data_IF_243287713198
#
_entry.id   IF_243287713198
#
_cell.length_a   1.000
_cell.length_b   1.000
_cell.length_c   1.000
_cell.angle_alpha   90.00
_cell.angle_beta   90.00
_cell.angle_gamma   90.00
#
_symmetry.space_group_name_H-M   'P 1'
#
loop_
_entity.id
_entity.type
_entity.pdbx_description
1 polymer ?
#
# COMPACT_ATOMS: atom_id res chain seq x y z
N UNK A 1 55.81 76.16 -20.06
CA UNK A 1 54.73 75.31 -20.85
C UNK A 1 54.42 75.09 -19.77
N UNK A 2 52.48 75.18 -19.56
CA UNK A 2 51.64 74.24 -18.68
C UNK A 2 51.59 72.79 -19.15
N UNK A 3 51.89 71.96 -18.22
CA UNK A 3 51.21 70.48 -18.17
C UNK A 3 49.84 70.26 -18.23
N UNK A 4 49.23 70.09 -18.90
CA UNK A 4 48.03 69.67 -19.07
C UNK A 4 48.11 68.38 -18.84
N UNK A 5 47.35 67.76 -17.82
CA UNK A 5 47.04 66.51 -17.37
C UNK A 5 45.64 65.72 -18.37
N UNK A 6 46.20 65.35 -19.58
CA UNK A 6 45.51 64.58 -20.50
C UNK A 6 44.62 63.34 -19.96
N UNK A 7 44.94 63.09 -18.57
CA UNK A 7 43.71 62.14 -17.78
C UNK A 7 42.03 62.72 -17.77
N UNK A 8 41.39 62.59 -18.55
CA UNK A 8 40.13 62.29 -18.05
C UNK A 8 39.70 61.86 -16.47
N UNK A 9 39.60 62.85 -15.67
CA UNK A 9 39.43 62.29 -14.30
C UNK A 9 37.72 61.99 -14.14
N UNK A 10 36.38 62.20 -14.72
CA UNK A 10 35.23 61.69 -14.96
C UNK A 10 35.32 60.30 -14.68
N UNK A 11 35.18 59.18 -14.22
CA UNK A 11 34.47 57.91 -13.71
C UNK A 11 33.68 57.97 -14.86
N UNK A 12 32.62 58.32 -15.15
CA UNK A 12 31.49 58.34 -15.82
C UNK A 12 32.23 57.80 -17.79
N UNK A 13 32.92 58.60 -18.02
CA UNK A 13 33.51 58.55 -19.07
C UNK A 13 34.86 57.48 -19.26
N UNK A 14 34.80 56.74 -18.29
CA UNK A 14 36.06 55.57 -18.31
C UNK A 14 35.61 54.45 -18.26
N UNK A 15 33.93 54.61 -18.34
CA UNK A 15 33.26 53.12 -18.87
C UNK A 15 33.69 52.00 -19.50
N UNK A 16 33.83 50.75 -19.69
CA UNK A 16 34.01 49.77 -20.66
C UNK A 16 32.84 49.26 -20.98
N UNK A 17 32.23 49.33 -22.29
CA UNK A 17 31.46 48.32 -22.42
C UNK A 17 32.14 47.36 -23.09
N UNK A 18 31.10 45.79 -22.20
CA UNK A 18 31.56 44.54 -22.57
C UNK A 18 30.67 44.02 -23.85
N UNK A 19 31.00 43.80 -24.92
CA UNK A 19 30.35 43.25 -25.64
C UNK A 19 31.05 41.59 -25.63
N UNK A 20 29.74 40.85 -25.95
CA UNK A 20 30.00 39.50 -26.54
C UNK A 20 29.51 39.44 -28.30
N UNK A 21 30.39 38.13 -28.84
CA UNK A 21 30.36 37.95 -30.22
C UNK A 21 29.21 36.99 -30.74
N UNK A 22 28.42 37.07 -31.62
CA UNK A 22 28.05 36.08 -32.32
C UNK A 22 28.33 34.97 -33.17
N UNK A 23 27.68 34.18 -34.02
CA UNK A 23 28.53 33.20 -35.03
C UNK A 23 29.27 34.14 -36.49
N UNK A 24 28.38 35.38 -36.51
CA UNK A 24 29.20 36.23 -37.67
C UNK A 24 30.08 36.89 -37.02
N UNK A 25 30.60 37.02 -35.67
CA UNK A 25 32.08 37.41 -35.55
C UNK A 25 31.83 39.05 -35.20
N UNK A 26 30.47 39.67 -35.57
CA UNK A 26 29.98 41.09 -35.02
C UNK A 26 29.76 41.43 -33.62
N UNK A 27 30.49 42.40 -32.84
CA UNK A 27 30.02 42.57 -31.14
C UNK A 27 28.88 42.99 -31.06
N UNK A 28 28.28 42.17 -30.37
CA UNK A 28 26.95 42.45 -29.65
C UNK A 28 27.15 43.30 -28.42
N UNK A 29 26.54 44.10 -28.17
CA UNK A 29 26.62 44.96 -26.47
C UNK A 29 25.45 43.85 -25.62
N UNK A 30 26.20 43.07 -24.41
CA UNK A 30 25.42 42.32 -23.62
C UNK A 30 24.56 43.70 -22.64
N UNK A 31 22.90 43.18 -23.11
CA UNK A 31 22.44 43.87 -22.33
C UNK A 31 21.93 43.29 -20.87
N UNK A 32 22.07 44.34 -19.96
CA UNK A 32 21.54 44.36 -18.83
C UNK A 32 20.58 45.47 -17.78
N UNK A 33 19.96 45.12 -16.85
CA UNK A 33 18.45 45.63 -16.40
C UNK A 33 19.57 46.86 -15.73
N UNK A 34 18.62 47.49 -14.72
CA UNK A 34 18.57 48.68 -14.27
C UNK A 34 19.97 48.50 -13.15
N UNK A 35 19.68 47.67 -12.60
CA UNK A 35 20.45 46.77 -11.27
C UNK A 35 22.02 46.01 -11.88
N UNK A 36 21.87 46.11 -13.25
CA UNK A 36 23.07 45.21 -13.85
C UNK A 36 23.28 43.75 -13.96
N UNK A 37 22.05 43.28 -14.21
CA UNK A 37 22.09 42.09 -14.34
C UNK A 37 21.60 41.35 -15.65
N UNK A 38 22.53 40.42 -16.42
CA UNK A 38 22.36 40.40 -17.77
C UNK A 38 20.86 40.25 -18.04
N UNK A 39 20.17 40.65 -19.11
CA UNK A 39 18.95 41.19 -19.47
C UNK A 39 18.98 39.21 -20.13
N UNK A 40 19.78 38.78 -20.75
CA UNK A 40 19.53 37.73 -22.02
C UNK A 40 20.99 36.81 -21.73
N UNK A 41 20.96 35.66 -22.12
CA UNK A 41 22.25 34.81 -21.93
C UNK A 41 21.57 33.72 -23.18
N UNK A 42 22.10 33.49 -24.19
CA UNK A 42 21.52 32.74 -25.45
C UNK A 42 22.92 31.82 -25.41
N UNK A 43 22.83 30.47 -24.88
CA UNK A 43 23.84 29.34 -24.62
C UNK A 43 23.19 28.44 -25.85
N UNK A 44 24.28 28.13 -26.71
CA UNK A 44 24.03 26.90 -28.16
C UNK A 44 24.74 26.07 -27.69
N UNK A 45 25.19 25.63 -26.66
CA UNK A 45 26.33 24.90 -26.41
C UNK A 45 26.17 24.19 -24.80
N UNK A 46 26.82 23.47 -25.07
CA UNK A 46 26.71 22.12 -23.95
C UNK A 46 27.59 22.67 -22.79
N UNK A 47 26.77 23.06 -21.35
CA UNK A 47 27.19 23.60 -20.12
C UNK A 47 26.96 23.12 -19.53
N UNK A 48 28.94 22.97 -18.70
CA UNK A 48 29.35 21.83 -18.06
C UNK A 48 29.15 22.14 -16.77
N UNK A 49 28.84 23.66 -16.33
CA UNK A 49 29.17 23.80 -14.77
C UNK A 49 28.52 25.54 -14.69
N UNK A 50 27.81 25.81 -14.91
CA UNK A 50 26.77 26.65 -14.36
C UNK A 50 25.47 26.92 -13.19
N UNK A 51 26.05 27.18 -11.93
CA UNK A 51 25.37 27.17 -10.42
C UNK A 51 24.44 28.71 -10.59
N UNK A 52 23.24 28.54 -11.27
CA UNK A 52 22.50 29.78 -11.36
C UNK A 52 21.30 29.11 -10.07
N UNK A 53 21.48 29.76 -8.90
CA UNK A 53 20.33 30.09 -8.03
C UNK A 53 19.53 30.68 -8.51
N UNK A 54 17.89 30.10 -8.99
CA UNK A 54 17.37 30.45 -9.67
C UNK A 54 17.34 30.82 -11.24
N UNK A 55 17.15 29.69 -12.27
CA UNK A 55 16.94 30.29 -13.49
C UNK A 55 15.73 29.55 -13.88
N UNK A 56 14.99 30.47 -14.68
CA UNK A 56 13.79 29.86 -15.43
C UNK A 56 13.99 29.69 -16.79
N UNK A 57 13.84 28.19 -16.45
CA UNK A 57 14.20 27.46 -18.27
C UNK A 57 12.89 27.00 -18.89
N UNK A 58 12.65 27.90 -19.89
CA UNK A 58 11.61 27.08 -21.01
C UNK A 58 11.17 26.25 -21.63
N UNK A 59 12.37 25.93 -22.32
CA UNK A 59 12.78 24.08 -23.18
C UNK A 59 13.93 24.04 -23.02
N UNK A 60 14.46 22.75 -23.78
CA UNK A 60 15.69 22.23 -24.32
C UNK A 60 16.57 20.66 -23.64
N UNK A 61 16.92 20.79 -23.64
CA UNK A 61 17.97 19.43 -22.99
C UNK A 61 18.91 20.21 -21.64
N UNK A 62 18.57 19.34 -20.69
CA UNK A 62 19.22 19.80 -19.62
C UNK A 62 19.62 18.37 -18.85
N UNK A 63 21.03 18.53 -19.09
CA UNK A 63 21.37 16.93 -18.45
C UNK A 63 21.46 16.73 -17.13
N UNK A 64 21.39 17.96 -16.17
CA UNK A 64 21.46 18.18 -14.72
C UNK A 64 21.05 19.34 -14.41
N UNK A 65 19.52 19.71 -13.30
CA UNK A 65 19.87 20.60 -12.76
C UNK A 65 19.45 20.17 -10.77
N UNK A 66 19.70 21.69 -10.23
CA UNK A 66 19.94 21.80 -8.67
C UNK A 66 18.73 23.01 -9.06
N UNK A 67 17.60 23.13 -8.09
CA UNK A 67 17.11 23.81 -7.77
C UNK A 67 16.75 24.87 -9.06
N UNK A 68 16.07 24.74 -10.11
CA UNK A 68 15.43 25.39 -10.52
C UNK A 68 13.58 25.53 -10.61
N UNK A 69 13.52 26.67 -11.62
CA UNK A 69 12.26 26.54 -12.46
C UNK A 69 11.94 26.48 -14.06
N UNK A 70 11.17 25.09 -14.05
CA UNK A 70 11.35 24.49 -15.46
C UNK A 70 10.37 24.64 -15.89
N UNK A 71 9.82 25.12 -17.09
CA UNK A 71 8.77 25.00 -18.07
C UNK A 71 8.35 23.67 -18.75
N UNK A 72 9.23 23.62 -19.52
CA UNK A 72 9.54 22.38 -19.98
C UNK A 72 10.57 21.84 -20.64
N UNK A 73 11.08 20.58 -21.67
CA UNK A 73 12.19 19.88 -21.78
C UNK A 73 12.21 18.42 -21.21
N UNK A 74 13.31 18.36 -22.20
CA UNK A 74 13.84 16.39 -21.65
C UNK A 74 15.16 17.33 -20.67
N UNK A 75 15.11 16.18 -19.52
CA UNK A 75 16.03 16.72 -18.41
C UNK A 75 16.02 15.76 -17.99
N UNK A 76 18.01 14.83 -17.60
CA UNK A 76 18.39 13.91 -17.49
C UNK A 76 18.18 13.58 -15.75
N UNK A 77 18.40 14.49 -15.02
CA UNK A 77 18.58 14.62 -13.60
C UNK A 77 18.50 15.50 -12.99
N UNK A 78 17.70 15.65 -12.04
CA UNK A 78 16.59 16.48 -11.02
C UNK A 78 16.40 16.94 -10.14
N UNK A 79 17.71 17.70 -9.12
CA UNK A 79 17.44 18.12 -7.71
C UNK A 79 16.73 18.87 -6.67
N UNK A 80 15.71 18.95 -6.02
CA UNK A 80 14.84 19.89 -5.39
C UNK A 80 14.07 21.38 -6.34
N UNK A 81 13.90 20.92 -7.92
CA UNK A 81 13.48 22.04 -8.91
C UNK A 81 11.50 21.94 -9.00
N UNK A 82 11.05 22.51 -9.44
CA UNK A 82 9.89 23.23 -9.82
C UNK A 82 10.34 22.87 -11.30
N UNK A 83 8.83 21.80 -11.97
CA UNK A 83 8.75 21.77 -13.23
C UNK A 83 7.65 22.02 -13.40
N UNK A 84 7.10 22.37 -14.32
CA UNK A 84 5.64 22.27 -15.18
C UNK A 84 4.98 21.38 -15.67
N UNK A 85 6.46 20.56 -16.86
CA UNK A 85 5.91 19.62 -17.81
C UNK A 85 7.43 18.79 -18.02
N UNK A 86 7.48 18.28 -18.76
CA UNK A 86 8.57 17.51 -19.49
C UNK A 86 9.12 16.23 -19.62
N UNK A 87 9.61 15.72 -20.21
CA UNK A 87 10.24 14.36 -19.92
C UNK A 87 11.41 14.25 -18.92
N UNK A 88 11.77 13.26 -17.89
CA UNK A 88 12.17 13.51 -16.77
C UNK A 88 13.00 12.49 -16.42
N UNK A 89 14.23 12.10 -16.55
CA UNK A 89 14.66 10.16 -16.70
C UNK A 89 14.69 9.91 -15.42
N UNK A 90 15.30 10.89 -13.79
CA UNK A 90 15.50 11.04 -12.93
C UNK A 90 15.21 12.44 -11.81
N UNK A 91 14.41 11.78 -10.78
CA UNK A 91 13.86 12.83 -9.66
C UNK A 91 14.41 12.55 -8.37
N UNK A 92 14.94 13.71 -7.72
CA UNK A 92 15.42 13.74 -6.43
C UNK A 92 14.51 14.72 -5.89
N UNK A 93 13.65 14.41 -5.26
CA UNK A 93 12.99 15.75 -4.84
C UNK A 93 12.65 16.86 -4.89
N UNK A 94 11.31 16.99 -6.16
CA UNK A 94 10.79 18.57 -7.01
C UNK A 94 9.76 17.96 -6.63
N UNK A 95 9.18 18.84 -7.02
CA UNK A 95 7.64 19.24 -7.33
C UNK A 95 7.30 19.25 -9.01
N UNK A 96 6.42 18.90 -9.12
CA UNK A 96 6.31 18.24 -10.42
C UNK A 96 4.68 18.49 -11.01
N UNK A 97 4.36 19.33 -12.06
CA UNK A 97 2.90 19.31 -12.08
C UNK A 97 2.25 18.19 -13.14
N UNK A 98 3.14 18.18 -14.34
CA UNK A 98 2.71 17.13 -15.16
C UNK A 98 4.17 16.72 -15.71
N UNK A 99 4.29 15.40 -16.72
CA UNK A 99 5.01 15.15 -17.62
C UNK A 99 5.36 13.05 -17.61
N UNK A 100 6.38 13.14 -18.57
CA UNK A 100 6.64 11.94 -18.35
C UNK A 100 7.98 11.40 -17.69
N UNK A 101 7.70 10.51 -16.35
CA UNK A 101 8.97 10.90 -15.90
C UNK A 101 9.31 8.75 -15.19
N UNK A 102 10.58 8.34 -15.86
CA UNK A 102 11.00 7.19 -15.59
C UNK A 102 11.32 6.70 -14.49
N UNK A 103 12.36 7.79 -13.26
CA UNK A 103 12.27 7.45 -11.65
C UNK A 103 11.97 8.80 -10.62
N UNK A 104 11.50 8.77 -9.89
CA UNK A 104 11.01 9.03 -9.17
C UNK A 104 11.35 8.98 -7.63
N UNK A 105 12.01 9.84 -6.66
CA UNK A 105 12.67 9.58 -5.30
C UNK A 105 12.00 10.60 -4.43
N UNK A 106 10.79 11.04 -3.75
CA UNK A 106 11.00 11.41 -2.78
C UNK A 106 9.85 12.86 -3.26
N UNK A 107 9.33 12.99 -4.37
CA UNK A 107 8.85 14.60 -5.07
C UNK A 107 7.36 14.43 -4.66
N UNK A 108 6.76 15.12 -5.01
CA UNK A 108 5.25 16.33 -5.12
C UNK A 108 4.90 16.01 -6.58
N UNK A 109 4.17 15.74 -6.77
CA UNK A 109 3.50 15.06 -8.87
C UNK A 109 2.14 15.51 -8.15
N UNK A 110 1.53 16.04 -9.18
CA UNK A 110 0.20 16.87 -9.64
C UNK A 110 -0.24 15.67 -10.48
N UNK A 111 0.24 15.19 -11.72
CA UNK A 111 -0.16 14.17 -12.87
C UNK A 111 1.04 14.14 -13.18
N UNK A 112 0.73 13.03 -14.35
CA UNK A 112 1.83 12.06 -15.40
C UNK A 112 1.90 11.13 -15.28
N UNK A 113 2.45 10.47 -16.63
CA UNK A 113 3.02 9.05 -16.27
C UNK A 113 4.03 8.78 -15.89
N UNK A 114 4.47 7.92 -15.05
CA UNK A 114 5.24 7.50 -14.22
C UNK A 114 5.72 6.20 -14.33
N UNK A 115 7.34 5.68 -14.38
CA UNK A 115 7.69 4.87 -14.36
C UNK A 115 7.74 3.85 -13.05
N UNK A 116 8.46 5.05 -12.53
CA UNK A 116 8.98 4.15 -11.03
C UNK A 116 8.66 5.26 -9.84
N UNK A 117 8.16 4.81 -8.84
CA UNK A 117 7.98 6.04 -7.74
C UNK A 117 8.51 5.19 -6.56
N UNK A 118 9.14 5.94 -5.84
CA UNK A 118 9.90 5.64 -4.24
C UNK A 118 9.39 7.01 -3.42
N UNK A 119 8.62 6.84 -2.61
CA UNK A 119 8.65 7.67 -1.42
C UNK A 119 8.47 8.69 -1.98
N UNK A 120 6.62 9.06 -2.77
CA UNK A 120 6.32 10.09 -3.25
C UNK A 120 5.01 10.61 -2.91
N UNK A 121 4.32 11.49 -2.98
CA UNK A 121 3.53 12.29 -2.90
C UNK A 121 2.65 12.50 -4.40
N UNK A 122 1.47 11.74 -4.69
CA UNK A 122 1.00 11.79 -6.11
C UNK A 122 -0.60 12.32 -6.26
N UNK A 123 -1.01 13.30 -6.82
CA UNK A 123 -2.47 13.47 -6.76
C UNK A 123 -3.11 12.70 -7.77
N UNK A 124 -2.29 12.41 -9.32
CA UNK A 124 -3.11 11.79 -10.24
C UNK A 124 -2.33 11.18 -11.00
N UNK A 125 -2.58 10.58 -12.14
CA UNK A 125 -1.26 9.95 -13.35
C UNK A 125 -1.99 8.61 -14.10
N UNK A 126 -1.26 8.30 -14.52
CA UNK A 126 -0.76 6.67 -14.79
C UNK A 126 0.91 6.44 -14.25
N UNK A 127 0.44 5.19 -13.59
CA UNK A 127 1.84 4.98 -12.60
C UNK A 127 1.84 3.32 -12.89
N UNK A 128 3.32 2.91 -13.32
CA UNK A 128 3.83 1.46 -13.42
C UNK A 128 4.27 0.94 -12.12
N UNK A 129 4.75 1.33 -11.13
CA UNK A 129 5.59 0.80 -10.01
C UNK A 129 5.23 1.86 -9.22
N UNK A 130 5.18 1.50 -7.97
CA UNK A 130 4.61 2.31 -6.51
C UNK A 130 5.49 1.21 -5.05
N UNK A 131 6.32 2.01 -4.41
CA UNK A 131 7.21 1.49 -3.27
C UNK A 131 6.86 3.01 -2.11
N UNK A 132 5.94 2.68 -1.40
CA UNK A 132 5.79 3.47 -0.33
C UNK A 132 5.40 4.89 -0.83
N UNK A 133 4.12 5.20 -1.22
CA UNK A 133 3.75 6.43 -1.56
C UNK A 133 2.31 7.12 -0.97
N UNK A 134 2.18 8.03 -1.17
CA UNK A 134 0.96 8.47 -1.28
C UNK A 134 0.05 9.13 -2.51
N UNK A 135 -1.09 8.15 -2.58
CA UNK A 135 -1.17 8.61 -3.80
C UNK A 135 -3.10 8.72 -3.78
N UNK A 136 -3.51 10.19 -3.99
CA UNK A 136 -5.27 10.17 -4.20
C UNK A 136 -5.90 9.89 -5.45
N UNK A 137 -5.81 9.36 -6.47
CA UNK A 137 -6.33 8.59 -7.48
C UNK A 137 -4.94 8.30 -8.69
N UNK A 138 -5.87 7.69 -9.63
CA UNK A 138 -5.19 6.98 -11.27
C UNK A 138 -5.63 6.12 -11.70
N UNK A 139 -4.50 5.33 -12.23
CA UNK A 139 -4.43 4.16 -12.37
C UNK A 139 -3.07 3.38 -12.06
N UNK A 140 -2.50 2.76 -11.23
CA UNK A 140 -1.83 2.53 -11.37
C UNK A 140 -1.40 0.49 -11.17
N UNK A 141 -0.31 0.23 -11.72
CA UNK A 141 -0.17 -1.26 -12.37
C UNK A 141 0.47 -1.97 -11.11
N UNK A 142 1.47 -1.68 -10.17
CA UNK A 142 1.64 -2.73 -9.45
C UNK A 142 1.99 -1.55 -7.92
N UNK A 143 1.26 -2.13 -6.74
CA UNK A 143 1.47 -1.20 -5.41
C UNK A 143 2.36 -2.33 -4.80
N UNK A 144 3.45 -1.98 -3.52
CA UNK A 144 3.93 -2.37 -2.62
C UNK A 144 3.76 -1.50 -1.73
N UNK A 145 3.26 -1.37 -0.63
CA UNK A 145 3.18 -0.30 0.57
C UNK A 145 2.66 1.00 0.31
N UNK A 146 1.42 1.39 -0.14
CA UNK A 146 1.28 2.37 -0.38
C UNK A 146 -0.31 3.20 0.30
N UNK A 147 -0.54 4.19 0.37
CA UNK A 147 -1.95 4.87 0.99
C UNK A 147 -2.64 5.18 -0.35
N UNK A 148 -3.67 4.81 -0.97
CA UNK A 148 -4.27 5.32 -2.21
C UNK A 148 -5.46 5.55 -1.75
N UNK A 149 -5.87 6.48 -2.30
CA UNK A 149 -7.33 7.18 -1.56
C UNK A 149 -8.41 6.41 -2.63
N UNK A 150 -8.19 6.57 -3.96
CA UNK A 150 -9.24 6.38 -5.24
C UNK A 150 -7.96 6.14 -6.10
N UNK A 151 -8.94 5.46 -6.84
CA UNK A 151 -8.25 4.77 -8.60
C UNK A 151 -8.72 3.18 -8.55
N UNK A 152 -7.47 2.86 -10.24
CA UNK A 152 -7.69 1.69 -10.81
C UNK A 152 -6.61 0.95 -10.55
N UNK A 153 -6.40 -0.11 -9.75
CA UNK A 153 -5.65 -1.28 -9.07
C UNK A 153 -5.34 -2.11 -9.41
N UNK A 154 -4.09 -2.87 -10.24
CA UNK A 154 -4.30 -3.64 -11.01
C UNK A 154 -3.67 -5.22 -10.50
N UNK A 155 -2.24 -4.48 -9.47
CA UNK A 155 -1.85 -5.73 -7.92
C UNK A 155 -1.34 -4.67 -7.04
N UNK A 156 -1.50 -5.37 -5.97
CA UNK A 156 -1.24 -5.10 -4.60
C UNK A 156 -1.00 -5.99 -3.80
N UNK A 157 0.57 -5.45 -2.50
CA UNK A 157 0.98 -6.23 -1.51
C UNK A 157 1.23 -4.88 -0.62
N UNK A 158 -0.14 -4.99 0.83
CA UNK A 158 0.31 -4.20 1.86
C UNK A 158 -0.02 -2.80 1.47
N UNK A 159 -0.82 -2.79 0.88
CA UNK A 159 -1.23 -1.09 0.87
C UNK A 159 -2.54 -0.61 1.35
N UNK A 160 -3.08 0.47 2.33
CA UNK A 160 -4.37 0.81 2.26
C UNK A 160 -5.18 1.75 1.14
N UNK A 161 -6.29 0.94 0.74
CA UNK A 161 -7.01 1.45 -0.44
C UNK A 161 -7.79 1.60 0.52
N UNK A 162 -8.68 3.05 0.23
CA UNK A 162 -10.11 3.57 1.00
C UNK A 162 -11.28 3.41 -0.04
N UNK A 163 -10.88 3.57 -1.55
CA UNK A 163 -12.08 3.34 -2.54
C UNK A 163 -11.29 3.01 -3.77
N UNK A 164 -11.95 2.84 -4.86
CA UNK A 164 -11.51 2.18 -6.27
C UNK A 164 -11.79 0.96 -6.32
N UNK A 165 -11.31 0.49 -7.62
CA UNK A 165 -11.77 -0.40 -7.83
C UNK A 165 -9.72 -1.53 -7.95
N UNK A 166 -9.98 -2.68 -7.53
CA UNK A 166 -8.61 -3.34 -7.66
C UNK A 166 -8.98 -4.59 -8.53
N UNK A 167 -8.47 -4.74 -9.54
CA UNK A 167 -8.62 -5.63 -10.70
C UNK A 167 -8.46 -7.31 -10.09
N UNK A 168 -7.05 -7.79 -8.79
CA UNK A 168 -6.84 -8.77 -8.84
C UNK A 168 -6.28 -8.71 -7.47
N UNK A 169 -6.65 -9.80 -6.50
CA UNK A 169 -6.58 -9.72 -4.98
C UNK A 169 -5.83 -11.59 -4.72
N UNK A 170 -4.75 -11.46 -4.63
CA UNK A 170 -3.54 -12.50 -4.80
C UNK A 170 -3.93 -13.37 -3.00
N UNK A 171 -4.34 -12.92 -1.79
CA UNK A 171 -4.31 -13.64 -1.13
C UNK A 171 -4.54 -12.09 0.03
N UNK A 172 -5.75 -13.16 0.70
CA UNK A 172 -6.59 -12.27 1.71
C UNK A 172 -6.34 -12.89 3.22
N UNK A 173 -5.23 -12.27 4.11
CA UNK A 173 -5.51 -13.09 5.53
C UNK A 173 -6.42 -12.85 6.13
N UNK A 174 -7.51 -13.50 6.51
CA UNK A 174 -8.44 -13.16 6.84
C UNK A 174 -8.51 -14.61 8.14
N UNK A 175 -8.96 -14.37 9.15
CA UNK A 175 -9.51 -15.49 10.04
C UNK A 175 -11.21 -16.15 9.66
N UNK A 176 -10.92 -17.19 8.77
CA UNK A 176 -12.50 -17.69 7.84
C UNK A 176 -13.20 -18.72 9.34
N UNK A 177 -14.25 -18.23 9.55
CA UNK A 177 -15.39 -19.13 10.05
C UNK A 177 -15.95 -20.07 9.57
N UNK A 178 -16.42 -21.31 10.04
CA UNK A 178 -17.05 -22.20 9.72
C UNK A 178 -18.12 -22.73 10.57
N UNK A 179 -19.65 -23.02 10.64
CA UNK A 179 -20.30 -23.85 10.97
C UNK A 179 -21.16 -24.90 10.55
N UNK A 180 -20.85 -25.76 11.27
CA UNK A 180 -21.58 -27.00 11.56
C UNK A 180 -22.75 -27.17 12.05
N UNK A 181 -24.06 -27.31 12.00
CA UNK A 181 -25.22 -27.90 12.86
C UNK A 181 -25.77 -28.87 12.42
N UNK A 182 -25.93 -29.71 13.31
CA UNK A 182 -27.07 -30.74 13.77
C UNK A 182 -27.54 -30.71 14.36
N UNK A 183 -28.75 -29.98 14.55
CA UNK A 183 -29.82 -30.13 14.94
C UNK A 183 -31.46 -31.72 15.11
N UNK A 184 -31.99 -31.71 16.34
CA UNK A 184 -33.12 -32.68 16.50
C UNK A 184 -32.14 -34.39 17.01
N UNK A 185 -31.15 -34.16 17.91
CA UNK A 185 -30.17 -35.26 17.70
C UNK A 185 -30.84 -36.21 19.11
N UNK A 186 -31.65 -37.21 19.19
CA UNK A 186 -32.37 -37.68 20.25
C UNK A 186 -31.25 -38.73 20.96
N UNK A 187 -31.32 -38.62 22.29
CA UNK A 187 -30.06 -39.45 23.11
C UNK A 187 -30.58 -41.01 23.18
N UNK A 188 -29.39 -41.50 23.21
CA UNK A 188 -29.82 -42.55 23.63
C UNK A 188 -28.78 -43.25 25.02
N UNK A 189 -28.92 -45.01 25.52
CA UNK A 189 -27.82 -44.98 26.99
C UNK A 189 -26.63 -45.12 26.23
N UNK A 190 -26.24 -45.48 25.39
CA UNK A 190 -24.77 -45.54 24.70
C UNK A 190 -24.23 -44.18 23.76
N UNK A 191 -23.09 -44.16 23.60
CA UNK A 191 -23.08 -42.36 23.04
C UNK A 191 -22.59 -42.77 21.73
N UNK A 192 -23.52 -41.80 20.90
CA UNK A 192 -23.74 -41.80 19.29
C UNK A 192 -22.67 -41.00 18.95
N UNK A 193 -21.82 -40.88 18.17
CA UNK A 193 -21.33 -39.82 17.37
C UNK A 193 -21.87 -39.03 16.84
N UNK A 194 -21.54 -37.25 16.37
CA UNK A 194 -22.41 -36.65 15.18
C UNK A 194 -21.18 -37.12 14.11
N UNK A 195 -21.23 -36.65 13.06
CA UNK A 195 -20.11 -36.23 11.67
C UNK A 195 -18.61 -36.29 12.21
N UNK A 196 -18.19 -37.01 11.58
CA UNK A 196 -16.29 -36.62 11.74
C UNK A 196 -16.05 -35.64 10.75
N UNK A 197 -15.58 -34.05 11.74
CA UNK A 197 -15.18 -32.96 11.01
C UNK A 197 -13.49 -33.16 10.78
N UNK A 198 -13.15 -32.71 9.83
CA UNK A 198 -11.96 -32.61 9.48
C UNK A 198 -11.19 -30.90 10.18
N UNK A 199 -10.40 -31.26 11.04
CA UNK A 199 -9.87 -29.80 11.86
C UNK A 199 -9.27 -29.37 11.96
N UNK A 200 -8.12 -29.87 11.06
CA UNK A 200 -6.74 -29.46 10.96
C UNK A 200 -6.47 -28.64 10.16
N UNK A 201 -7.51 -27.68 9.80
CA UNK A 201 -7.77 -26.46 9.09
C UNK A 201 -8.16 -25.26 9.61
N UNK A 202 -7.96 -25.57 11.10
CA UNK A 202 -8.75 -24.23 12.43
C UNK A 202 -7.58 -24.27 12.89
N UNK A 203 -7.57 -22.98 13.69
CA UNK A 203 -6.56 -22.69 14.57
C UNK A 203 -6.95 -22.71 15.92
N UNK A 204 -8.42 -22.06 16.01
CA UNK A 204 -9.32 -22.60 17.19
C UNK A 204 -11.20 -23.45 17.18
N UNK A 205 -11.50 -23.98 17.39
CA UNK A 205 -13.01 -24.67 17.22
C UNK A 205 -13.27 -25.00 18.57
N UNK A 206 -14.51 -25.27 18.62
CA UNK A 206 -15.37 -25.64 19.70
C UNK A 206 -16.87 -26.64 19.28
N UNK A 207 -17.51 -27.49 20.24
CA UNK A 207 -18.73 -27.54 19.61
C UNK A 207 -19.47 -26.56 21.08
N UNK A 208 -20.66 -25.90 20.54
CA UNK A 208 -21.86 -26.19 21.47
C UNK A 208 -22.87 -26.66 21.26
N UNK A 209 -23.31 -27.47 22.73
CA UNK A 209 -24.44 -28.41 22.79
C UNK A 209 -25.40 -27.70 23.44
N UNK A 210 -26.78 -27.53 22.92
CA UNK A 210 -28.30 -27.20 23.70
C UNK A 210 -29.05 -28.39 23.98
N UNK A 211 -29.14 -28.81 24.91
CA UNK A 211 -30.13 -29.41 25.15
C UNK A 211 -31.60 -28.90 24.94
N UNK A 212 -32.66 -29.46 23.70
CA UNK A 212 -33.82 -28.75 23.86
C UNK A 212 -34.67 -29.55 23.91
N UNK A 213 -34.11 -30.34 25.29
CA UNK A 213 -35.36 -31.05 25.70
C UNK A 213 -36.47 -32.72 24.74
N UNK A 214 -37.37 -32.57 25.35
CA UNK A 214 -38.28 -32.22 26.72
C UNK A 214 -38.08 -32.44 27.47
N UNK A 215 -38.56 -32.06 28.99
CA UNK A 215 -38.65 -32.90 30.51
C UNK A 215 -37.36 -32.22 31.07
N UNK A 216 -36.81 -33.05 31.70
CA UNK A 216 -36.00 -32.47 33.12
C UNK A 216 -34.58 -33.46 32.55
N UNK A 217 -34.77 -34.28 31.62
CA UNK A 217 -33.58 -34.97 31.43
C UNK A 217 -32.39 -34.74 31.03
N UNK A 218 -31.45 -35.03 31.57
CA UNK A 218 -29.69 -34.38 31.47
C UNK A 218 -29.17 -35.44 30.01
N UNK A 219 -28.24 -34.49 29.33
CA UNK A 219 -27.60 -35.27 28.48
C UNK A 219 -26.17 -35.01 28.55
N UNK A 220 -25.27 -36.38 28.66
CA UNK A 220 -23.46 -35.64 28.51
C UNK A 220 -23.10 -35.93 27.06
N UNK A 221 -22.21 -35.01 27.20
CA UNK A 221 -21.32 -35.30 25.57
C UNK A 221 -20.01 -35.29 25.69
N UNK A 222 -19.36 -35.82 24.62
CA UNK A 222 -17.50 -35.38 24.53
C UNK A 222 -17.38 -35.15 23.43
N UNK A 223 -16.20 -34.42 23.40
CA UNK A 223 -15.47 -34.04 22.50
C UNK A 223 -14.27 -35.32 22.00
N UNK A 224 -14.17 -36.15 21.21
CA UNK A 224 -12.95 -37.15 20.59
C UNK A 224 -12.49 -36.84 19.58
N UNK A 225 -11.56 -36.85 19.95
CA UNK A 225 -9.86 -36.45 19.03
C UNK A 225 -9.28 -37.47 17.65
N UNK A 226 -9.11 -37.21 17.27
CA UNK A 226 -8.43 -39.25 16.24
C UNK A 226 -7.41 -38.29 15.45
N UNK A 227 -6.11 -38.96 14.69
CA UNK A 227 -5.14 -38.61 14.09
C UNK A 227 -5.58 -39.46 12.64
N UNK A 228 -6.22 -40.27 12.64
CA UNK A 228 -6.59 -41.39 11.94
C UNK A 228 -8.29 -41.76 11.33
N UNK A 229 -8.76 -41.04 12.17
CA UNK A 229 -10.85 -40.77 11.75
C UNK A 229 -11.04 -42.37 12.58
N UNK A 230 -10.05 -43.29 12.76
CA UNK A 230 -10.27 -44.69 13.20
C UNK A 230 -10.60 -44.64 14.63
N UNK A 231 -9.13 -44.01 15.34
CA UNK A 231 -9.18 -44.43 16.57
C UNK A 231 -9.34 -43.23 17.38
N UNK A 232 -10.00 -43.08 18.49
CA UNK A 232 -10.90 -41.98 19.14
C UNK A 232 -10.31 -42.26 20.45
N UNK A 233 -9.34 -40.67 21.08
CA UNK A 233 -9.64 -40.59 22.07
C UNK A 233 -10.60 -39.51 22.57
N UNK A 234 -10.90 -39.61 24.07
CA UNK A 234 -11.86 -39.11 24.92
C UNK A 234 -11.34 -37.75 25.64
N UNK A 235 -11.29 -36.53 24.94
CA UNK A 235 -10.58 -35.37 25.42
C UNK A 235 -11.06 -34.39 25.94
N UNK A 236 -12.36 -34.02 25.70
CA UNK A 236 -13.34 -33.18 27.21
C UNK A 236 -14.51 -33.70 26.99
N UNK A 237 -15.04 -33.33 28.20
CA UNK A 237 -16.88 -34.10 28.63
C UNK A 237 -17.32 -33.25 29.46
N UNK A 238 -18.45 -33.36 29.10
CA UNK A 238 -19.43 -32.66 29.96
C UNK A 238 -19.33 -33.23 31.26
N UNK A 239 -19.19 -32.29 32.53
CA UNK A 239 -19.02 -32.49 33.88
C UNK A 239 -19.97 -33.00 34.56
N UNK A 240 -21.51 -32.09 34.48
CA UNK A 240 -22.53 -32.21 35.50
C UNK A 240 -23.85 -32.71 34.26
N UNK A 241 -23.48 -32.91 33.31
CA UNK A 241 -24.26 -33.24 32.27
C UNK A 241 -25.20 -32.05 31.80
N UNK A 242 -25.78 -31.98 30.72
CA UNK A 242 -26.46 -30.43 29.97
C UNK A 242 -27.77 -30.56 30.66
N UNK A 243 -28.39 -29.70 31.15
CA UNK A 243 -29.88 -29.73 31.44
C UNK A 243 -31.05 -29.36 30.69
N UNK A 244 -31.90 -29.43 30.35
CA UNK A 244 -32.82 -28.89 29.40
C UNK A 244 -32.54 -27.53 29.58
N UNK A 245 -33.16 -27.22 28.65
CA UNK A 245 -32.86 -25.25 28.13
C UNK A 245 -31.67 -24.74 28.58
N UNK A 246 -30.64 -25.72 29.02
CA UNK A 246 -29.12 -25.17 28.97
C UNK A 246 -28.49 -25.65 28.03
N UNK A 247 -26.97 -24.81 28.14
CA UNK A 247 -26.19 -24.91 26.95
C UNK A 247 -24.81 -25.55 27.56
N UNK A 248 -24.05 -26.36 26.74
CA UNK A 248 -22.64 -26.40 27.11
C UNK A 248 -21.26 -26.03 26.16
N UNK A 249 -20.70 -25.94 26.15
CA UNK A 249 -19.35 -25.64 25.14
C UNK A 249 -18.23 -26.76 25.72
N UNK A 250 -17.97 -27.55 24.39
CA UNK A 250 -16.89 -28.26 24.49
C UNK A 250 -15.32 -27.92 23.86
N UNK A 251 -14.81 -27.44 24.03
CA UNK A 251 -13.44 -26.84 23.86
C UNK A 251 -12.51 -28.00 23.62
N UNK A 252 -11.39 -28.76 22.91
CA UNK A 252 -10.52 -29.60 22.79
C UNK A 252 -9.38 -29.05 23.04
N UNK A 253 -8.45 -29.79 24.64
CA UNK A 253 -7.11 -29.51 24.60
C UNK A 253 -6.27 -29.87 23.69
N UNK A 254 -6.69 -30.84 23.20
CA UNK A 254 -5.44 -31.13 22.45
C UNK A 254 -5.60 -31.52 21.01
N UNK A 255 -4.65 -30.71 20.15
CA UNK A 255 -5.20 -30.95 18.21
C UNK A 255 -4.69 -32.28 17.54
N UNK A 256 -5.46 -32.80 17.17
CA UNK A 256 -5.37 -33.91 15.97
C UNK A 256 -6.60 -33.42 14.73
N UNK A 257 -6.23 -34.18 13.93
CA UNK A 257 -6.83 -34.31 12.03
C UNK A 257 -8.04 -33.91 12.29
N UNK A 258 -8.83 -35.03 13.13
CA UNK A 258 -10.23 -35.53 13.03
C UNK A 258 -10.60 -34.85 14.79
N UNK A 259 -11.93 -34.11 14.41
CA UNK A 259 -12.55 -34.07 15.91
C UNK A 259 -13.90 -34.76 15.63
N UNK A 260 -14.69 -35.56 16.49
CA UNK A 260 -16.34 -35.24 16.58
C UNK A 260 -16.98 -35.64 17.89
N UNK A 261 -18.02 -35.09 17.84
CA UNK A 261 -18.81 -35.19 18.91
C UNK A 261 -19.27 -36.08 19.57
N UNK A 262 -19.69 -36.85 20.64
CA UNK A 262 -20.44 -38.16 21.17
C UNK A 262 -20.99 -37.67 22.06
N UNK A 263 -22.65 -38.09 22.26
CA UNK A 263 -23.59 -37.38 22.98
C UNK A 263 -24.10 -38.92 23.41
N UNK A 264 -25.26 -38.67 24.91
CA UNK A 264 -25.71 -39.87 25.38
C UNK A 264 -27.13 -39.25 26.65
N UNK A 265 -28.03 -39.73 26.97
CA UNK A 265 -28.57 -39.50 28.01
C UNK A 265 -27.80 -39.86 29.33
N UNK A 266 -27.66 -38.83 30.03
CA UNK A 266 -26.93 -38.52 31.64
C UNK A 266 -27.12 -39.93 32.51
N UNK A 267 -28.57 -40.03 32.17
CA UNK A 267 -29.37 -41.51 33.24
C UNK A 267 -29.78 -42.19 31.60
N UNK A 268 -29.73 -43.79 31.87
CA UNK A 268 -30.34 -44.97 31.33
C UNK A 268 -31.48 -44.86 31.57
N UNK A 269 -32.01 -44.99 30.10
CA UNK A 269 -33.77 -44.83 30.34
C UNK A 269 -34.21 -43.47 29.70
N UNK A 270 -33.44 -42.50 30.08
CA UNK A 270 -33.95 -41.03 30.07
C UNK A 270 -33.44 -40.52 28.68
N UNK A 271 -34.14 -40.69 27.38
CA UNK A 271 -34.11 -39.35 26.35
C UNK A 271 -34.13 -38.39 26.60
N UNK A 272 -33.17 -37.60 26.12
CA UNK A 272 -33.57 -35.97 25.21
C UNK A 272 -33.48 -35.43 24.26
N UNK A 273 -33.69 -34.68 23.70
CA UNK A 273 -33.08 -33.99 22.31
C UNK A 273 -31.50 -33.17 22.81
N UNK A 274 -30.44 -33.23 21.43
CA UNK A 274 -29.91 -32.19 21.67
C UNK A 274 -29.84 -31.11 19.95
N UNK A 275 -28.97 -30.38 20.30
CA UNK A 275 -28.43 -29.05 19.26
C UNK A 275 -27.41 -28.89 19.42
N UNK A 276 -26.21 -29.29 17.97
CA UNK A 276 -24.75 -29.56 18.51
C UNK A 276 -24.70 -28.69 16.99
N UNK A 277 -23.51 -27.49 17.91
CA UNK A 277 -23.11 -26.26 16.56
C UNK A 277 -21.29 -26.85 16.70
N UNK A 278 -20.91 -27.17 15.51
CA UNK A 278 -19.23 -27.18 15.51
C UNK A 278 -18.91 -25.59 14.80
N UNK A 279 -18.07 -25.31 15.42
CA UNK A 279 -17.94 -24.03 15.42
C UNK A 279 -16.47 -23.78 15.05
N UNK A 280 -15.51 -23.44 14.10
CA UNK A 280 -13.97 -23.10 13.72
C UNK A 280 -14.04 -21.80 13.12
N UNK A 281 -12.66 -21.86 13.37
CA UNK A 281 -11.91 -20.26 12.90
C UNK A 281 -10.81 -20.84 12.21
N UNK A 282 -10.70 -20.55 10.58
CA UNK A 282 -9.87 -21.19 10.23
C UNK A 282 -8.75 -19.78 10.46
N UNK A 283 -7.02 -20.36 10.30
CA UNK A 283 -6.10 -19.88 9.98
C UNK A 283 -5.34 -18.88 8.66
#
# INVERSE_FOLDING_TARGET
MPNFSSFNPNPDNLRTLIFGRDATLEPQALATDTSGNLLSVIMDGTISNISIQSATITAGTITSVMGATITAGTINSVLGATITAGTIDSVLGATITAGTIDSVLGATITAGTINSVLGATITAGTINSVLGATITAGTINSVLGATITAGTINSVLGATITAGTLSSVTSISQKSFTEISNAGLVTADAYTPVATVTTSVFGTYSFFVYNTGPGTNRADARVEISANGTNWYTDTTTTTGIAVGSVDVLVPQRFLKYTRLSYRSSLTGNPTTLDVFFNGQGT
#
